data_IF_041958712048
#
_entry.id   IF_041958712048
#
_cell.length_a   1.000
_cell.length_b   1.000
_cell.length_c   1.000
_cell.angle_alpha   90.00
_cell.angle_beta   90.00
_cell.angle_gamma   90.00
#
_symmetry.space_group_name_H-M   'P 1'
#
loop_
_entity.id
_entity.type
_entity.pdbx_description
1 polymer ?
#
# COMPACT_ATOMS: atom_id res chain seq x y z
N UNK A 1 -0.88 -7.05 13.17
CA UNK A 1 0.54 -6.06 12.49
C UNK A 1 -0.56 -4.77 12.20
N UNK A 2 0.16 -3.69 11.19
CA UNK A 2 0.10 -2.45 10.87
C UNK A 2 -0.61 -1.06 11.30
N UNK A 3 -1.16 -1.63 12.55
CA UNK A 3 -2.32 -0.36 13.35
C UNK A 3 -1.43 0.43 13.59
N UNK A 4 -0.37 0.71 13.65
CA UNK A 4 0.68 1.88 13.78
C UNK A 4 0.33 2.81 12.49
N UNK A 5 0.31 2.38 11.17
CA UNK A 5 0.15 2.59 10.08
C UNK A 5 -1.16 4.03 9.72
N UNK A 6 -1.78 3.94 10.63
CA UNK A 6 -2.95 4.60 10.68
C UNK A 6 -2.60 6.31 10.52
N UNK A 7 -2.99 7.08 9.93
CA UNK A 7 -2.78 8.18 9.74
C UNK A 7 -1.33 8.60 9.23
N UNK A 8 -1.07 7.35 8.54
CA UNK A 8 0.43 7.43 7.82
C UNK A 8 1.59 7.17 8.88
N UNK A 9 1.31 6.40 9.62
CA UNK A 9 1.97 5.86 10.96
C UNK A 9 2.07 6.49 12.44
N UNK A 10 0.79 6.97 12.74
CA UNK A 10 0.69 7.32 14.00
C UNK A 10 -0.03 8.87 13.66
N UNK A 11 -0.43 9.15 13.13
CA UNK A 11 -0.91 10.87 12.24
C UNK A 11 -0.10 11.75 12.34
N UNK A 12 1.18 11.12 11.63
CA UNK A 12 2.30 12.10 11.18
C UNK A 12 1.75 12.64 10.10
N UNK A 13 0.89 12.07 9.41
CA UNK A 13 0.51 12.95 7.84
C UNK A 13 1.81 12.32 7.58
N UNK A 14 2.43 11.64 7.14
CA UNK A 14 3.65 10.94 5.95
C UNK A 14 2.64 9.98 5.07
N UNK A 15 3.82 9.11 4.69
CA UNK A 15 3.01 7.92 3.48
C UNK A 15 1.72 7.75 4.20
N UNK A 16 0.56 7.24 3.11
CA UNK A 16 -0.67 6.74 3.55
C UNK A 16 -0.53 5.34 4.13
N UNK A 17 -0.96 5.05 5.20
CA UNK A 17 -1.09 3.63 5.69
C UNK A 17 -1.31 2.73 4.55
N UNK A 18 -2.41 2.84 3.81
CA UNK A 18 -3.51 2.24 2.52
C UNK A 18 -2.09 1.39 1.58
N UNK A 19 -1.27 2.36 1.69
CA UNK A 19 0.21 2.23 0.31
C UNK A 19 0.97 1.61 1.27
N UNK A 20 1.77 2.02 2.23
CA UNK A 20 2.50 1.36 2.99
C UNK A 20 2.16 -0.28 3.80
N UNK A 21 0.65 -0.93 3.63
CA UNK A 21 0.42 -1.63 3.29
C UNK A 21 0.43 -2.58 2.57
N UNK A 22 0.21 -1.95 1.59
CA UNK A 22 0.41 -2.38 0.10
C UNK A 22 1.78 -2.56 -0.07
N UNK A 23 2.80 -2.26 0.26
CA UNK A 23 4.10 -2.16 0.07
C UNK A 23 4.61 -3.29 1.00
N UNK A 24 3.98 -3.42 2.06
CA UNK A 24 4.34 -4.94 3.24
C UNK A 24 3.83 -6.09 2.38
N UNK A 25 2.55 -5.99 1.14
CA UNK A 25 2.36 -7.53 1.09
C UNK A 25 3.04 -7.60 -0.40
N UNK A 26 3.23 -6.74 -1.14
CA UNK A 26 4.43 -7.24 -1.71
C UNK A 26 5.36 -7.47 -1.78
N UNK A 27 6.17 -6.76 0.01
CA UNK A 27 7.33 -7.34 0.03
C UNK A 27 7.44 -8.94 0.61
N UNK A 28 5.65 -9.09 0.83
CA UNK A 28 5.75 -10.84 1.43
C UNK A 28 5.85 -11.63 0.00
N UNK A 29 5.27 -11.46 -1.19
CA UNK A 29 5.14 -11.88 -2.24
C UNK A 29 6.21 -11.96 -3.01
N UNK A 30 6.94 -10.89 -2.76
CA UNK A 30 7.98 -10.92 -3.86
C UNK A 30 9.58 -10.36 -3.27
N UNK A 31 9.77 -10.08 -1.91
CA UNK A 31 10.71 -9.82 -1.11
C UNK A 31 12.03 -10.46 -1.34
N UNK A 32 13.01 -10.05 -0.70
CA UNK A 32 14.31 -11.29 0.04
C UNK A 32 13.94 -12.03 0.69
N UNK A 33 14.54 -13.29 0.78
CA UNK A 33 14.25 -14.23 1.88
C UNK A 33 15.19 -13.84 2.72
N UNK A 34 16.69 -13.58 2.02
CA UNK A 34 17.40 -13.79 2.92
C UNK A 34 18.47 -12.36 2.37
N UNK A 35 19.49 -11.77 3.18
CA UNK A 35 20.40 -10.42 2.94
C UNK A 35 21.34 -11.17 1.52
N UNK A 36 21.35 -11.96 1.16
CA UNK A 36 22.53 -12.38 -0.22
C UNK A 36 21.44 -12.22 -1.69
N UNK A 37 20.31 -12.36 -1.39
CA UNK A 37 19.75 -11.84 -2.21
C UNK A 37 19.33 -10.26 -2.70
N UNK A 38 19.95 -9.68 -3.89
CA UNK A 38 19.29 -8.42 -4.39
C UNK A 38 18.07 -7.96 -4.36
N UNK A 39 17.66 -6.84 -3.65
CA UNK A 39 16.31 -5.91 -3.74
C UNK A 39 15.47 -5.62 -5.43
N UNK A 40 16.11 -5.80 -6.49
CA UNK A 40 16.10 -5.01 -7.23
C UNK A 40 14.89 -4.87 -8.11
N UNK A 41 14.44 -6.51 -7.85
CA UNK A 41 13.03 -6.78 -8.25
C UNK A 41 12.03 -6.35 -7.51
N UNK A 42 11.92 -6.22 -6.28
CA UNK A 42 11.09 -5.85 -5.09
C UNK A 42 10.81 -4.31 -5.56
N UNK A 43 12.11 -3.63 -5.35
CA UNK A 43 12.45 -2.29 -5.48
C UNK A 43 11.24 -1.67 -7.12
N UNK A 44 11.14 -2.38 -8.11
CA UNK A 44 11.09 -2.07 -9.08
C UNK A 44 9.43 -1.87 -8.79
N UNK A 45 9.04 -3.28 -8.78
CA UNK A 45 7.28 -3.35 -8.26
C UNK A 45 7.09 -2.07 -7.79
N UNK A 46 7.58 -2.38 -6.46
CA UNK A 46 7.56 -0.93 -5.13
C UNK A 46 7.35 0.18 -5.86
N UNK A 47 8.27 0.55 -6.06
CA UNK A 47 8.22 1.85 -7.68
C UNK A 47 7.34 1.73 -8.67
N UNK A 48 6.77 0.77 -9.03
CA UNK A 48 5.51 0.85 -10.11
C UNK A 48 4.46 1.13 -9.14
N UNK A 49 4.54 0.15 -8.19
CA UNK A 49 3.11 0.37 -7.48
C UNK A 49 2.32 1.71 -6.85
N UNK A 50 3.93 2.21 -6.01
CA UNK A 50 3.72 3.75 -5.40
C UNK A 50 3.18 4.75 -6.59
N UNK A 51 3.83 4.59 -7.64
CA UNK A 51 3.78 5.71 -9.00
C UNK A 51 2.17 5.21 -9.34
N UNK A 52 1.91 3.86 -9.69
CA UNK A 52 0.32 3.63 -10.29
C UNK A 52 -0.66 4.48 -8.91
N UNK A 53 -0.56 4.00 -7.45
CA UNK A 53 -1.09 4.64 -7.08
C UNK A 53 -1.22 5.89 -6.38
N UNK A 54 -0.30 6.98 -6.68
CA UNK A 54 0.20 8.53 -6.88
C UNK A 54 -0.72 8.70 -8.12
N UNK A 55 -0.80 8.04 -9.04
CA UNK A 55 -1.24 8.41 -10.38
C UNK A 55 -3.04 8.06 -10.03
N UNK A 56 -3.47 7.02 -9.11
CA UNK A 56 -4.86 7.12 -8.96
C UNK A 56 -5.53 7.89 -8.01
N UNK A 57 -5.20 8.40 -7.30
CA UNK A 57 -5.05 9.15 -5.57
C UNK A 57 -4.49 10.59 -5.71
N UNK A 58 -3.51 10.70 -6.77
CA UNK A 58 -3.23 11.86 -6.68
C UNK A 58 -2.03 12.50 -5.95
N UNK A 59 -1.67 11.69 -4.78
CA UNK A 59 -0.71 11.89 -3.92
C UNK A 59 -0.39 10.91 -2.73
N UNK A 60 0.97 10.40 -2.12
CA UNK A 60 1.08 9.49 -1.12
C UNK A 60 1.23 9.84 0.51
N UNK A 61 1.41 10.85 0.60
CA UNK A 61 1.34 11.41 1.93
C UNK A 61 -0.12 11.70 2.64
N UNK A 62 -0.86 10.74 3.40
CA UNK A 62 -1.80 10.78 3.72
C UNK A 62 -2.25 12.59 4.51
N UNK A 63 -1.52 13.20 4.82
CA UNK A 63 -2.13 14.74 5.20
C UNK A 63 -2.12 15.52 3.61
N UNK A 64 -1.77 15.25 2.49
CA UNK A 64 -2.51 15.46 1.31
C UNK A 64 -3.65 15.22 0.60
N UNK A 65 -3.29 13.59 1.08
CA UNK A 65 -4.97 12.99 0.26
C UNK A 65 -5.86 12.91 1.16
N UNK A 66 -5.82 13.33 2.33
CA UNK A 66 -7.04 14.05 3.53
C UNK A 66 -6.49 15.27 4.26
N UNK A 67 -6.95 16.00 4.31
CA UNK A 67 -6.50 17.27 4.96
C UNK A 67 -8.09 17.53 6.12
N UNK A 68 -8.92 16.84 6.47
CA UNK A 68 -9.79 16.92 6.91
C UNK A 68 -9.50 16.42 8.73
N UNK A 69 -9.73 16.89 9.93
CA UNK A 69 -9.60 16.39 11.13
C UNK A 69 -9.50 15.07 11.57
N UNK A 70 -8.33 14.56 11.48
CA UNK A 70 -8.89 12.88 11.99
C UNK A 70 -10.17 12.49 12.84
N UNK A 71 -10.28 12.93 13.83
CA UNK A 71 -11.85 12.76 14.35
C UNK A 71 -13.06 12.87 13.19
N UNK A 72 -13.24 13.81 12.27
CA UNK A 72 -14.37 14.04 11.51
C UNK A 72 -14.52 12.37 11.02
N UNK A 73 -15.84 12.85 10.85
CA UNK A 73 -16.37 11.31 9.67
C UNK A 73 -16.08 11.27 8.46
N UNK A 74 -15.58 12.71 8.02
CA UNK A 74 -15.42 12.97 6.35
C UNK A 74 -13.56 12.07 6.52
N UNK A 75 -13.02 12.76 7.45
CA UNK A 75 -11.74 12.40 7.10
C UNK A 75 -12.04 10.25 7.22
N UNK A 76 -12.64 9.38 7.96
CA UNK A 76 -13.13 8.40 7.95
C UNK A 76 -13.72 7.89 6.86
N UNK A 77 -14.36 8.01 6.28
CA UNK A 77 -15.10 8.11 4.91
C UNK A 77 -14.04 8.21 3.68
N UNK A 78 -12.99 8.90 3.65
CA UNK A 78 -12.04 9.04 2.60
C UNK A 78 -10.82 8.29 3.04
N UNK A 79 -10.60 7.73 4.27
CA UNK A 79 -9.66 6.55 4.73
C UNK A 79 -10.49 5.42 3.71
N UNK A 80 -11.82 4.92 4.50
CA UNK A 80 -12.13 3.67 3.92
C UNK A 80 -12.47 3.61 2.28
N UNK A 81 -12.66 5.10 1.74
CA UNK A 81 -12.33 5.19 -0.19
C UNK A 81 -10.98 4.39 -0.65
N UNK A 82 -9.91 5.09 0.30
CA UNK A 82 -8.64 5.49 -0.35
C UNK A 82 -8.25 3.63 0.36
N UNK A 83 -8.30 3.37 1.25
CA UNK A 83 -8.25 1.19 1.38
C UNK A 83 -8.54 0.63 0.94
N UNK A 84 -10.02 0.58 0.04
CA UNK A 84 -10.31 -0.40 -0.31
C UNK A 84 -10.05 0.17 -2.25
N UNK A 85 -10.04 1.08 -2.24
CA UNK A 85 -9.64 1.19 -3.83
C UNK A 85 -7.85 0.69 -4.04
N UNK A 86 -7.08 1.34 -2.86
CA UNK A 86 -5.75 0.27 -2.90
C UNK A 86 -5.24 -0.83 -3.04
N UNK A 87 -6.50 -1.26 -2.11
CA UNK A 87 -6.74 -2.62 -1.93
C UNK A 87 -7.15 -3.81 -3.28
N UNK A 88 -7.94 -2.52 -3.86
CA UNK A 88 -8.42 -3.16 -5.16
C UNK A 88 -7.13 -3.28 -6.60
N UNK A 89 -6.36 -2.09 -6.04
CA UNK A 89 -5.67 -1.78 -7.09
C UNK A 89 -4.16 -2.71 -7.17
N UNK A 90 -4.10 -2.72 -5.74
CA UNK A 90 -2.74 -4.20 -5.57
C UNK A 90 -3.23 -5.61 -5.71
N UNK A 91 -4.58 -5.33 -6.03
CA UNK A 91 -5.00 -6.99 -6.11
C UNK A 91 -5.07 -7.35 -7.68
N UNK A 92 -5.26 -5.84 -8.61
CA UNK A 92 -5.19 -5.91 -9.97
C UNK A 92 -3.73 -5.87 -10.23
N UNK A 93 -2.57 -5.09 -9.37
CA UNK A 93 -1.10 -5.24 -10.08
C UNK A 93 -0.59 -6.39 -9.55
N UNK A 94 -1.03 -7.29 -8.34
CA UNK A 94 -0.60 -8.61 -8.06
C UNK A 94 -0.93 -9.52 -9.30
N UNK A 95 -1.90 -9.78 -9.77
CA UNK A 95 -2.44 -10.49 -10.92
C UNK A 95 -2.11 -9.86 -12.18
N UNK A 96 -1.91 -8.75 -12.56
CA UNK A 96 -1.18 -8.74 -13.71
C UNK A 96 0.37 -8.93 -13.90
N UNK A 97 1.01 -9.12 -12.64
CA UNK A 97 2.61 -9.67 -12.38
C UNK A 97 2.19 -10.59 -11.96
N UNK A 98 1.81 -11.88 -11.78
CA UNK A 98 1.64 -13.01 -11.57
C UNK A 98 1.97 -13.65 -10.89
N UNK A 99 1.95 -12.77 -9.41
CA UNK A 99 2.73 -12.52 -7.91
C UNK A 99 1.87 -13.60 -7.07
N UNK A 100 1.18 -14.40 -7.62
CA UNK A 100 0.37 -15.26 -6.88
C UNK A 100 0.78 -16.91 -7.66
N UNK A 101 0.98 -17.41 -8.31
CA UNK A 101 2.07 -18.28 -8.95
C UNK A 101 2.70 -19.08 -7.57
N UNK A 102 2.34 -20.20 -7.41
CA UNK A 102 2.71 -21.29 -6.00
C UNK A 102 2.12 -20.83 -4.35
N UNK A 103 1.35 -19.82 -4.49
CA UNK A 103 0.64 -19.66 -3.31
C UNK A 103 -0.97 -20.59 -2.83
N UNK A 104 -0.57 -21.33 -1.88
CA UNK A 104 -1.67 -22.15 -1.60
C UNK A 104 -2.86 -20.88 -1.77
N UNK A 105 -4.28 -20.88 -2.06
CA UNK A 105 -5.08 -20.29 -1.94
C UNK A 105 -5.56 -20.49 -0.51
N UNK A 106 -6.01 -19.73 0.35
CA UNK A 106 -6.82 -19.97 1.60
C UNK A 106 -8.11 -20.81 1.24
N UNK A 107 -8.33 -21.64 1.51
CA UNK A 107 -9.72 -22.50 1.52
C UNK A 107 -10.94 -21.86 2.65
#
# INVERSE_FOLDING_TARGET
LASAFGGGLGRAGCICGALTGSELVLSLLAGRENQAEKPDRIYQLSSEFHNRFKEHFGATCCRVLNKEDYQSQEHFRRCLKITGGAAQLLAQFILSHDLLDGLPLPQ
#
